data_IF_601933517296
#
_entry.id   IF_601933517296
#
_cell.length_a   1.000
_cell.length_b   1.000
_cell.length_c   1.000
_cell.angle_alpha   90.00
_cell.angle_beta   90.00
_cell.angle_gamma   90.00
#
_symmetry.space_group_name_H-M   'P 1'
#
loop_
_entity.id
_entity.type
_entity.pdbx_description
1 polymer ?
#
# COMPACT_ATOMS: atom_id res chain seq x y z
N UNK A 1 -29.93 -29.52 59.88
CA UNK A 1 -29.52 -28.52 59.51
C UNK A 1 -28.16 -27.85 58.99
N UNK A 2 -27.47 -28.64 58.46
CA UNK A 2 -26.37 -28.09 58.39
C UNK A 2 -25.74 -28.45 56.52
N UNK A 3 -26.61 -28.82 55.62
CA UNK A 3 -26.24 -29.13 54.41
C UNK A 3 -26.35 -28.18 53.70
N UNK A 4 -27.33 -26.75 54.32
CA UNK A 4 -27.62 -26.10 52.89
C UNK A 4 -26.69 -24.43 53.15
N UNK A 5 -25.56 -24.43 54.22
CA UNK A 5 -25.06 -23.48 54.54
C UNK A 5 -23.36 -23.80 53.56
N UNK A 6 -23.07 -24.87 53.60
CA UNK A 6 -21.97 -25.02 52.64
C UNK A 6 -22.04 -24.90 51.15
N UNK A 7 -23.29 -24.87 50.57
CA UNK A 7 -23.61 -24.57 49.28
C UNK A 7 -23.02 -23.62 48.90
N UNK A 8 -23.75 -22.38 49.58
CA UNK A 8 -23.34 -21.25 49.80
C UNK A 8 -22.24 -20.36 49.93
N UNK A 9 -21.52 -20.94 50.26
CA UNK A 9 -19.52 -20.29 50.26
C UNK A 9 -18.69 -20.90 49.14
N UNK A 10 -19.44 -21.27 48.09
CA UNK A 10 -18.62 -21.95 46.87
C UNK A 10 -19.17 -21.03 46.04
N UNK A 11 -19.92 -20.76 45.69
CA UNK A 11 -20.78 -19.60 45.00
C UNK A 11 -19.63 -17.91 44.56
N UNK A 12 -19.44 -17.68 46.35
CA UNK A 12 -18.94 -16.56 46.79
C UNK A 12 -17.71 -16.24 45.13
N UNK A 13 -16.61 -16.95 44.97
CA UNK A 13 -15.82 -17.51 44.97
C UNK A 13 -15.63 -17.72 43.46
N UNK A 14 -16.22 -17.77 42.37
CA UNK A 14 -16.44 -17.64 41.24
C UNK A 14 -16.79 -16.77 40.85
N UNK A 15 -17.51 -15.79 41.47
CA UNK A 15 -18.25 -14.27 40.60
C UNK A 15 -16.20 -13.52 40.01
N UNK A 16 -15.47 -13.37 41.61
CA UNK A 16 -14.25 -12.43 41.59
C UNK A 16 -13.47 -13.08 40.95
N UNK A 17 -13.56 -14.60 40.18
CA UNK A 17 -12.29 -14.97 39.18
C UNK A 17 -12.99 -14.44 37.83
N UNK A 18 -14.33 -14.35 37.39
CA UNK A 18 -15.04 -13.84 36.19
C UNK A 18 -14.37 -12.52 36.20
N UNK A 19 -14.75 -11.75 37.15
CA UNK A 19 -14.67 -10.24 37.59
C UNK A 19 -13.00 -9.99 37.29
N UNK A 20 -12.54 -10.47 37.16
CA UNK A 20 -10.80 -10.36 37.24
C UNK A 20 -10.45 -10.82 35.55
N UNK A 21 -10.86 -11.43 35.46
CA UNK A 21 -10.78 -12.13 34.07
C UNK A 21 -11.11 -10.84 32.58
N UNK A 22 -12.56 -10.17 33.18
CA UNK A 22 -13.58 -9.09 32.51
C UNK A 22 -12.70 -7.97 33.07
N UNK A 23 -11.79 -7.86 33.57
CA UNK A 23 -11.13 -6.40 33.71
C UNK A 23 -9.76 -6.43 32.83
N UNK A 24 -9.42 -7.59 33.00
CA UNK A 24 -7.97 -7.70 32.50
C UNK A 24 -7.86 -7.58 30.77
N UNK A 25 -9.38 -8.28 30.08
CA UNK A 25 -9.80 -7.99 28.73
C UNK A 25 -10.17 -6.22 28.50
N UNK A 26 -9.96 -5.50 29.49
CA UNK A 26 -10.08 -4.06 29.30
C UNK A 26 -9.28 -3.18 29.06
N UNK A 27 -7.76 -4.21 29.30
CA UNK A 27 -6.26 -3.44 29.64
C UNK A 27 -5.63 -3.80 28.15
N UNK A 28 -5.93 -4.54 27.08
CA UNK A 28 -5.55 -4.83 25.90
C UNK A 28 -4.97 -3.01 25.39
N UNK A 29 -4.18 -2.73 25.27
CA UNK A 29 -3.88 -1.46 25.05
C UNK A 29 -4.18 -1.57 23.20
N UNK A 30 -4.98 -0.75 22.78
CA UNK A 30 -5.53 -0.43 21.07
C UNK A 30 -4.24 -0.05 20.79
N UNK A 31 -3.83 -0.77 20.23
CA UNK A 31 -2.80 -0.73 18.91
C UNK A 31 -3.14 0.02 18.18
N UNK A 32 -2.81 1.34 18.06
CA UNK A 32 -2.88 2.79 16.75
C UNK A 32 -2.30 1.76 15.63
N UNK A 33 -3.22 1.38 14.23
CA UNK A 33 -2.87 1.02 13.40
C UNK A 33 -1.68 1.58 13.05
N UNK A 34 0.28 1.26 13.31
CA UNK A 34 0.79 1.99 12.16
C UNK A 34 0.62 1.99 11.09
N UNK A 35 -0.15 3.10 10.21
CA UNK A 35 0.26 2.91 8.61
C UNK A 35 1.81 3.13 8.71
N UNK A 36 2.10 2.10 8.28
CA UNK A 36 3.53 2.22 8.09
C UNK A 36 3.56 2.99 6.72
N UNK A 37 3.80 3.98 6.24
CA UNK A 37 4.04 4.38 5.25
C UNK A 37 5.55 3.78 4.77
N UNK A 38 5.03 2.90 3.77
CA UNK A 38 6.19 1.98 3.20
C UNK A 38 6.68 3.32 2.62
N UNK A 39 8.65 3.39 3.44
CA UNK A 39 9.15 4.37 2.83
C UNK A 39 10.10 3.59 1.48
N UNK A 40 10.07 4.61 0.48
CA UNK A 40 10.63 3.91 -0.91
C UNK A 40 11.41 3.12 -0.55
N UNK A 41 11.42 2.25 -1.21
CA UNK A 41 12.71 0.93 -1.00
C UNK A 41 14.48 1.21 -1.27
N UNK A 42 14.71 1.22 -0.65
CA UNK A 42 15.85 1.62 -0.06
C UNK A 42 17.07 1.62 -1.13
N UNK A 43 16.68 0.24 -2.46
CA UNK A 43 17.19 0.05 -3.76
C UNK A 43 16.18 -0.10 -4.64
N UNK A 44 15.89 1.28 -4.44
CA UNK A 44 15.15 1.08 -6.05
C UNK A 44 16.49 1.17 -7.34
N UNK A 45 15.85 0.49 -8.47
CA UNK A 45 17.06 0.03 -9.41
C UNK A 45 16.75 1.52 -10.10
N UNK A 46 18.07 1.67 -10.87
CA UNK A 46 18.32 2.91 -11.68
C UNK A 46 17.66 2.82 -12.95
N UNK A 47 16.84 3.77 -13.00
CA UNK A 47 16.28 3.52 -14.77
C UNK A 47 17.53 4.26 -15.85
N UNK A 48 17.66 3.54 -16.84
CA UNK A 48 18.22 3.84 -17.65
C UNK A 48 17.94 4.49 -19.08
N UNK A 49 17.08 4.25 -19.28
CA UNK A 49 15.72 4.60 -20.40
C UNK A 49 14.90 5.10 -19.69
N UNK A 50 14.57 6.23 -19.91
CA UNK A 50 12.90 6.79 -19.14
C UNK A 50 12.02 7.25 -20.44
N UNK A 51 10.78 7.01 -20.66
CA UNK A 51 10.41 7.09 -21.72
C UNK A 51 8.76 8.14 -20.83
N UNK A 52 8.61 9.37 -21.46
CA UNK A 52 7.71 10.47 -21.21
C UNK A 52 6.59 9.98 -21.67
N UNK A 53 5.60 9.66 -20.63
CA UNK A 53 3.83 9.40 -20.74
C UNK A 53 3.57 10.27 -22.21
N UNK A 54 2.70 9.91 -23.25
CA UNK A 54 2.18 10.65 -24.39
C UNK A 54 0.74 11.58 -23.36
N UNK A 55 1.23 12.85 -23.50
CA UNK A 55 -0.04 13.92 -23.04
C UNK A 55 -1.00 14.61 -24.18
N UNK A 56 -2.25 13.95 -24.43
CA UNK A 56 -3.07 14.04 -25.40
C UNK A 56 -3.19 15.68 -25.74
N UNK A 57 -3.05 16.06 -27.10
CA UNK A 57 -3.66 17.67 -26.74
C UNK A 57 -4.92 17.73 -26.56
N UNK A 58 -5.86 17.07 -26.42
CA UNK A 58 -7.61 17.72 -26.23
C UNK A 58 -7.11 17.57 -24.26
N UNK A 59 -6.33 16.85 -23.54
CA UNK A 59 -5.86 17.48 -21.98
C UNK A 59 -5.50 18.46 -22.19
N UNK A 60 -4.48 18.52 -22.41
CA UNK A 60 -3.61 19.48 -22.49
C UNK A 60 -4.21 20.89 -22.30
N UNK A 61 -5.16 21.18 -23.63
CA UNK A 61 -6.02 22.28 -24.24
C UNK A 61 -7.27 22.65 -22.95
N UNK A 62 -7.65 21.51 -22.40
CA UNK A 62 -8.19 21.24 -21.10
C UNK A 62 -7.64 21.88 -20.04
N UNK A 63 -6.45 21.89 -19.88
CA UNK A 63 -5.36 22.21 -18.59
C UNK A 63 -6.15 20.58 -17.32
N UNK A 64 -6.59 19.91 -18.16
CA UNK A 64 -6.31 18.59 -17.10
C UNK A 64 -4.88 17.86 -16.12
N UNK A 65 -4.92 18.14 -14.86
CA UNK A 65 -3.68 17.44 -14.31
C UNK A 65 -3.99 16.15 -13.72
N UNK A 66 -3.18 15.10 -13.75
CA UNK A 66 -3.53 13.95 -13.30
C UNK A 66 -2.42 13.24 -12.57
N UNK A 67 -2.41 12.61 -11.43
CA UNK A 67 -1.51 11.68 -11.26
C UNK A 67 -2.09 10.29 -11.07
N UNK A 68 -1.31 9.36 -11.61
CA UNK A 68 -0.97 7.73 -11.89
C UNK A 68 0.19 7.55 -11.24
N UNK A 69 -0.25 6.15 -10.10
CA UNK A 69 0.71 5.77 -9.23
C UNK A 69 0.90 4.15 -9.97
N UNK A 70 1.43 3.97 -10.17
CA UNK A 70 1.98 2.72 -11.25
C UNK A 70 3.06 1.64 -10.33
N UNK A 71 3.42 0.30 -10.69
CA UNK A 71 3.94 -0.61 -10.43
C UNK A 71 4.61 -1.45 -11.34
N UNK A 72 5.89 -1.39 -11.25
CA UNK A 72 6.52 -2.20 -12.49
C UNK A 72 7.00 -3.48 -12.23
N UNK A 73 6.55 -4.64 -12.61
CA UNK A 73 7.58 -5.54 -12.74
C UNK A 73 8.67 -5.41 -13.24
N UNK A 74 10.05 -5.67 -12.82
CA UNK A 74 11.16 -5.62 -14.21
C UNK A 74 12.46 -6.74 -13.76
N UNK A 75 12.36 -7.41 -14.62
CA UNK A 75 13.00 -8.87 -15.26
C UNK A 75 14.45 -8.29 -14.41
N UNK A 76 15.45 -9.28 -14.29
CA UNK A 76 16.45 -9.74 -14.64
C UNK A 76 17.78 -8.95 -15.28
N UNK A 77 17.02 -8.59 -16.49
CA UNK A 77 17.61 -8.61 -17.88
C UNK A 77 17.58 -6.62 -17.73
N UNK A 78 16.58 -6.16 -16.83
CA UNK A 78 16.04 -4.60 -16.26
C UNK A 78 14.73 -4.32 -17.62
N UNK A 79 14.29 -4.99 -18.27
CA UNK A 79 12.90 -5.12 -19.02
C UNK A 79 12.19 -4.91 -17.97
N UNK A 80 10.94 -4.28 -18.35
CA UNK A 80 9.42 -4.31 -18.33
C UNK A 80 8.65 -5.29 -18.18
N UNK A 81 7.91 -6.59 -17.67
CA UNK A 81 7.76 -7.12 -18.12
C UNK A 81 5.91 -7.19 -17.68
N UNK A 82 5.71 -6.11 -16.68
CA UNK A 82 4.25 -5.75 -16.41
C UNK A 82 4.27 -4.40 -15.38
N UNK A 83 3.16 -4.08 -15.54
CA UNK A 83 2.78 -2.85 -15.23
C UNK A 83 1.32 -2.99 -14.26
N UNK A 84 1.27 -2.47 -13.01
CA UNK A 84 0.13 -2.87 -12.52
C UNK A 84 -0.43 -0.88 -11.90
N UNK A 85 -1.69 -0.92 -12.16
CA UNK A 85 -2.36 0.39 -12.00
C UNK A 85 -2.12 0.27 -10.41
N UNK A 86 -1.95 1.28 -9.19
CA UNK A 86 -2.49 1.46 -7.80
C UNK A 86 -3.42 2.20 -7.64
N UNK A 87 -2.87 3.18 -8.74
CA UNK A 87 -4.02 4.24 -8.09
C UNK A 87 -3.85 5.44 -9.02
N UNK A 88 -4.69 6.55 -9.13
CA UNK A 88 -4.70 7.76 -9.79
C UNK A 88 -5.93 8.10 -10.99
N UNK A 89 -5.89 8.94 -12.11
CA UNK A 89 -7.01 9.01 -12.80
C UNK A 89 -6.90 8.24 -13.73
N UNK A 90 -8.31 7.00 -14.00
CA UNK A 90 -7.73 6.01 -14.84
C UNK A 90 -8.01 6.56 -16.29
N UNK A 91 -8.18 7.69 -17.07
CA UNK A 91 -8.05 8.26 -18.32
C UNK A 91 -6.56 8.58 -18.82
N UNK A 92 -5.38 8.06 -17.40
CA UNK A 92 -4.25 8.58 -18.32
C UNK A 92 -3.61 7.23 -17.72
N UNK A 93 -4.40 6.15 -16.70
CA UNK A 93 -3.25 5.07 -16.68
C UNK A 93 -3.07 4.36 -17.74
N UNK A 94 -3.86 4.19 -18.69
CA UNK A 94 -3.24 3.47 -19.90
C UNK A 94 -2.20 4.31 -20.99
N UNK A 95 -1.60 5.65 -21.00
CA UNK A 95 -0.58 6.43 -21.16
C UNK A 95 0.39 6.28 -20.37
N UNK A 96 0.12 6.33 -19.01
CA UNK A 96 1.40 5.65 -18.46
C UNK A 96 1.89 4.64 -18.65
N UNK A 97 0.85 3.28 -18.67
CA UNK A 97 1.32 1.68 -19.07
C UNK A 97 2.02 1.75 -20.37
N UNK A 98 1.43 2.35 -20.86
CA UNK A 98 2.55 2.25 -22.46
C UNK A 98 3.86 2.91 -22.42
N UNK A 99 4.01 4.05 -21.68
CA UNK A 99 5.47 4.82 -21.21
C UNK A 99 6.55 4.19 -20.63
N UNK A 100 5.74 3.31 -19.27
CA UNK A 100 6.67 2.62 -18.31
C UNK A 100 7.15 0.83 -18.73
N UNK A 101 5.96 0.50 -19.58
CA UNK A 101 6.24 -1.15 -20.46
C UNK A 101 8.03 -0.40 -21.38
N UNK A 102 7.73 0.45 -22.05
CA UNK A 102 8.71 1.18 -22.83
C UNK A 102 10.60 1.27 -21.60
N UNK A 103 10.11 1.56 -20.38
CA UNK A 103 11.48 2.07 -19.90
C UNK A 103 12.01 0.81 -19.95
N UNK A 104 13.85 0.87 -19.44
CA UNK A 104 14.69 0.35 -19.42
C UNK A 104 15.36 0.83 -17.42
N UNK A 105 15.67 -0.38 -17.24
CA UNK A 105 16.31 -0.79 -15.68
C UNK A 105 17.41 -1.46 -15.96
N UNK A 106 18.44 -0.65 -14.81
CA UNK A 106 19.92 -1.51 -14.42
C UNK A 106 19.30 -3.36 -14.51
N UNK A 107 20.50 -3.78 -14.94
CA UNK A 107 20.69 -5.46 -14.42
C UNK A 107 20.53 -5.26 -12.49
N UNK A 108 19.64 -6.81 -12.98
CA UNK A 108 19.89 -7.20 -11.31
C UNK A 108 19.71 -8.87 -10.65
N UNK A 109 20.34 -9.61 -10.38
CA UNK A 109 20.11 -10.69 -9.98
C UNK A 109 18.67 -11.34 -10.27
N UNK A 110 17.40 -10.23 -9.51
CA UNK A 110 16.41 -11.11 -9.59
C UNK A 110 15.09 -10.33 -10.01
N UNK A 111 14.07 -10.32 -10.62
CA UNK A 111 12.89 -9.75 -10.70
C UNK A 111 12.72 -8.98 -9.17
N UNK A 112 12.50 -7.97 -9.83
CA UNK A 112 12.29 -6.43 -8.71
C UNK A 112 10.57 -5.90 -8.79
N UNK A 113 9.83 -5.40 -8.48
CA UNK A 113 8.64 -4.41 -8.37
C UNK A 113 9.07 -3.12 -8.11
N UNK A 114 9.11 -2.00 -9.25
CA UNK A 114 9.25 -0.76 -8.80
C UNK A 114 8.18 0.48 -8.54
N UNK A 115 7.77 0.81 -7.98
CA UNK A 115 6.82 1.70 -8.05
C UNK A 115 7.50 3.45 -8.89
N UNK A 116 5.97 3.65 -9.53
CA UNK A 116 6.35 4.68 -10.32
C UNK A 116 5.27 5.79 -10.36
N UNK A 117 5.42 7.28 -10.41
CA UNK A 117 4.40 8.20 -10.29
C UNK A 117 4.80 8.88 -11.14
N UNK A 118 3.89 8.90 -11.90
CA UNK A 118 3.75 10.26 -13.32
C UNK A 118 2.74 11.25 -12.71
N UNK A 119 2.79 12.42 -12.95
CA UNK A 119 2.45 13.83 -12.69
C UNK A 119 2.14 14.00 -14.47
N UNK A 120 0.72 14.04 -14.72
CA UNK A 120 0.50 14.85 -15.80
C UNK A 120 0.13 16.50 -15.66
N UNK A 121 1.02 17.33 -16.31
CA UNK A 121 0.70 18.85 -15.91
C UNK A 121 1.02 19.59 -16.99
N UNK A 122 0.04 20.37 -17.47
CA UNK A 122 0.16 21.60 -18.43
C UNK A 122 1.24 22.35 -18.33
N UNK A 123 2.52 22.63 -19.07
CA UNK A 123 3.12 23.72 -18.60
C UNK A 123 3.05 24.45 -18.73
N UNK A 124 2.61 25.57 -18.66
CA UNK A 124 2.64 27.15 -18.78
C UNK A 124 3.85 27.28 -19.60
N UNK A 125 3.80 27.73 -20.90
CA UNK A 125 4.30 28.65 -21.66
C UNK A 125 4.99 29.89 -21.04
#
# INVERSE_FOLDING_TARGET
MNLAYRAFRNFARIDNLFCLAALLVLLLPIQPGYIVAQAPAKNARKVLVRVEPEYPDFFRNGHFEARVIAEATVLPNGNVSSVEIKGGNPMFAEFATKALMNWKYAAAPAQTVEPVIFNFRTIPR
#
